data_IF_811247123966
#
_entry.id   IF_811247123966
#
_cell.length_a   1.000
_cell.length_b   1.000
_cell.length_c   1.000
_cell.angle_alpha   90.00
_cell.angle_beta   90.00
_cell.angle_gamma   90.00
#
_symmetry.space_group_name_H-M   'P 1'
#
loop_
_entity.id
_entity.type
_entity.pdbx_description
1 polymer ?
#
# COMPACT_ATOMS: atom_id res chain seq x y z
N UNK A 1 20.62 -29.36 19.49
CA UNK A 1 20.72 -27.98 19.81
C UNK A 1 20.70 -26.93 18.58
N UNK A 2 20.25 -27.70 17.22
CA UNK A 2 20.05 -27.28 16.41
C UNK A 2 18.78 -26.94 15.33
N UNK A 3 17.83 -27.50 16.08
CA UNK A 3 16.14 -27.62 15.83
C UNK A 3 15.44 -26.61 16.56
N UNK A 4 15.73 -26.05 17.62
CA UNK A 4 15.47 -25.23 18.24
C UNK A 4 15.35 -23.89 17.71
N UNK A 5 17.14 -23.69 17.02
CA UNK A 5 16.98 -22.70 16.33
C UNK A 5 16.24 -22.43 15.09
N UNK A 6 16.22 -23.33 14.53
CA UNK A 6 15.38 -23.32 13.11
C UNK A 6 13.74 -22.93 13.03
N UNK A 7 13.47 -23.63 14.59
CA UNK A 7 12.00 -23.28 14.77
C UNK A 7 12.13 -21.80 15.64
N UNK A 8 12.48 -21.70 16.07
CA UNK A 8 12.95 -20.13 16.36
C UNK A 8 12.51 -18.82 15.34
N UNK A 9 13.77 -19.72 14.28
CA UNK A 9 13.47 -18.69 12.56
C UNK A 9 12.03 -18.63 12.12
N UNK A 10 11.55 -19.96 12.04
CA UNK A 10 10.53 -20.26 11.66
C UNK A 10 9.12 -19.31 12.45
N UNK A 11 9.08 -19.59 13.68
CA UNK A 11 8.33 -18.82 14.54
C UNK A 11 8.20 -17.31 13.96
N UNK A 12 9.60 -17.01 13.85
CA UNK A 12 9.70 -14.84 13.85
C UNK A 12 9.35 -15.00 12.39
N UNK A 13 9.50 -15.85 11.52
CA UNK A 13 8.87 -15.23 9.91
C UNK A 13 7.31 -15.01 9.95
N UNK A 14 6.75 -16.01 11.19
CA UNK A 14 5.47 -16.08 11.03
C UNK A 14 4.76 -14.96 11.96
N UNK A 15 5.53 -14.57 12.67
CA UNK A 15 4.80 -13.54 13.83
C UNK A 15 4.88 -12.05 13.24
N UNK A 16 5.33 -11.98 11.72
CA UNK A 16 5.85 -10.75 10.49
C UNK A 16 4.30 -9.80 10.85
N UNK A 17 3.18 -10.42 10.86
CA UNK A 17 1.94 -9.84 10.93
C UNK A 17 1.45 -8.44 12.02
N UNK A 18 1.92 -8.84 13.20
CA UNK A 18 1.70 -8.31 14.22
C UNK A 18 2.18 -7.26 14.85
N UNK A 19 3.47 -6.47 13.98
CA UNK A 19 4.32 -5.42 14.45
C UNK A 19 3.91 -4.54 13.34
N UNK A 20 3.11 -4.45 12.02
CA UNK A 20 3.14 -3.69 10.96
C UNK A 20 1.74 -2.41 11.40
N UNK A 21 1.44 -2.62 12.84
CA UNK A 21 0.20 -2.39 13.46
C UNK A 21 1.30 -0.73 13.97
N UNK A 22 1.94 -0.53 14.35
CA UNK A 22 2.60 0.87 15.10
C UNK A 22 3.31 1.82 14.01
N UNK A 23 3.69 1.92 13.22
CA UNK A 23 4.22 3.02 12.43
C UNK A 23 3.11 3.77 12.16
N UNK A 24 2.51 5.07 13.16
CA UNK A 24 1.11 5.69 11.99
C UNK A 24 1.73 6.38 11.21
N UNK A 25 0.87 6.73 10.23
CA UNK A 25 0.60 7.33 8.72
C UNK A 25 1.15 9.21 9.36
N UNK A 26 2.20 9.49 8.54
CA UNK A 26 2.66 10.79 8.58
C UNK A 26 1.39 11.79 8.64
N UNK A 27 1.06 13.02 8.73
CA UNK A 27 0.15 14.03 8.28
C UNK A 27 0.01 14.04 7.00
N UNK A 28 1.17 14.30 6.07
CA UNK A 28 1.55 14.62 4.62
C UNK A 28 1.02 13.25 3.96
N UNK A 29 1.37 11.63 4.67
CA UNK A 29 1.01 10.48 3.89
C UNK A 29 -0.47 10.58 3.77
N UNK A 30 -1.45 10.63 5.07
CA UNK A 30 -2.55 10.87 4.86
C UNK A 30 -3.55 11.81 4.06
N UNK A 31 -2.90 13.05 3.71
CA UNK A 31 -3.21 13.56 2.78
C UNK A 31 -2.82 13.52 1.68
N UNK A 32 -1.93 12.96 0.80
CA UNK A 32 -1.51 12.02 -0.42
C UNK A 32 -2.64 11.33 -0.78
N UNK A 33 -2.82 10.39 0.99
CA UNK A 33 -3.70 9.23 0.24
C UNK A 33 -5.45 9.86 0.01
N UNK A 34 -5.92 10.67 0.58
CA UNK A 34 -6.71 11.69 0.70
C UNK A 34 -7.25 11.70 -1.09
N UNK A 35 -5.66 12.89 -1.49
CA UNK A 35 -5.98 13.49 -3.12
C UNK A 35 -6.52 12.06 -3.85
N UNK A 36 -5.45 10.73 -3.51
CA UNK A 36 -5.99 9.74 -4.46
C UNK A 36 -7.50 9.07 -4.34
N UNK A 37 -7.75 9.21 -3.30
CA UNK A 37 -9.21 8.94 -3.20
C UNK A 37 -10.00 9.42 -3.50
N UNK A 38 -9.78 10.87 -3.76
CA UNK A 38 -10.70 11.89 -4.00
C UNK A 38 -10.77 11.84 -5.78
N UNK A 39 -9.61 11.68 -6.07
CA UNK A 39 -9.06 11.58 -7.72
C UNK A 39 -9.94 9.90 -8.12
N UNK A 40 -9.98 8.86 -7.16
CA UNK A 40 -10.84 8.08 -7.38
C UNK A 40 -12.05 7.81 -7.48
N UNK A 41 -12.59 9.07 -7.15
CA UNK A 41 -13.74 9.93 -7.15
C UNK A 41 -14.41 9.52 -5.38
N UNK A 42 -13.92 9.23 -4.52
CA UNK A 42 -14.73 9.02 -3.14
C UNK A 42 -14.11 10.28 -2.32
N UNK A 43 -15.48 10.94 -1.90
CA UNK A 43 -15.47 12.18 -0.65
C UNK A 43 -16.25 11.62 0.28
N UNK A 44 -15.42 12.01 1.79
CA UNK A 44 -16.08 11.69 3.00
C UNK A 44 -17.71 12.09 3.34
N UNK A 45 -17.08 13.61 3.15
CA UNK A 45 -17.49 14.55 3.67
C UNK A 45 -19.01 14.57 2.32
N UNK A 46 -19.03 13.67 1.31
CA UNK A 46 -20.33 13.72 0.64
C UNK A 46 -20.47 12.26 0.73
N UNK A 47 -20.54 11.33 1.47
CA UNK A 47 -20.46 9.97 0.97
C UNK A 47 -21.89 9.80 1.39
N UNK A 48 -22.63 9.02 0.52
CA UNK A 48 -23.99 8.30 0.62
C UNK A 48 -23.93 7.49 1.74
N UNK A 49 -24.63 7.72 2.62
CA UNK A 49 -24.94 7.08 3.98
C UNK A 49 -25.05 5.67 3.74
N UNK A 50 -26.08 5.31 2.19
CA UNK A 50 -26.46 3.80 2.04
C UNK A 50 -25.68 2.60 1.79
N UNK A 51 -24.55 3.81 0.78
CA UNK A 51 -23.80 2.74 -0.30
C UNK A 51 -22.30 3.36 0.13
N UNK A 52 -21.75 4.27 1.32
CA UNK A 52 -20.80 4.57 1.60
C UNK A 52 -19.55 3.24 1.31
N UNK A 53 -20.07 2.15 1.99
CA UNK A 53 -18.60 0.93 2.25
C UNK A 53 -19.22 0.18 0.65
N UNK A 54 -19.62 0.25 -0.11
CA UNK A 54 -19.20 0.10 -1.65
C UNK A 54 -18.74 1.43 -2.02
N UNK A 55 -19.27 2.22 -2.10
CA UNK A 55 -18.31 3.53 -2.28
C UNK A 55 -16.82 3.26 -2.23
N UNK A 56 -16.34 2.95 -1.16
CA UNK A 56 -14.96 3.25 -0.46
C UNK A 56 -14.13 2.21 -1.07
N UNK A 57 -14.85 1.09 -0.94
CA UNK A 57 -14.27 0.27 -1.62
C UNK A 57 -13.96 -0.21 -3.03
N UNK A 58 -15.08 0.80 -3.87
CA UNK A 58 -15.01 0.85 -5.32
C UNK A 58 -13.38 1.41 -5.49
N UNK A 59 -13.39 2.98 -4.66
CA UNK A 59 -12.16 3.71 -4.83
C UNK A 59 -10.77 2.63 -4.49
N UNK A 60 -11.04 2.17 -3.40
CA UNK A 60 -9.74 1.72 -3.00
C UNK A 60 -9.10 0.50 -3.65
N UNK A 61 -10.50 -0.25 -4.96
CA UNK A 61 -9.71 -0.86 -5.48
C UNK A 61 -8.76 0.29 -7.08
N UNK A 62 -9.34 1.25 -6.96
CA UNK A 62 -8.93 2.31 -8.60
C UNK A 62 -7.64 2.63 -7.77
N UNK A 63 -7.23 3.22 -6.55
CA UNK A 63 -6.40 3.78 -5.72
C UNK A 63 -5.27 2.63 -6.13
N UNK A 64 -5.34 1.14 -5.53
CA UNK A 64 -4.63 0.30 -5.57
C UNK A 64 -4.20 -0.15 -7.56
N UNK A 65 -5.27 -0.21 -8.13
CA UNK A 65 -4.62 -0.76 -9.29
C UNK A 65 -3.91 0.94 -9.92
N UNK A 66 -4.42 1.99 -9.31
CA UNK A 66 -3.17 3.10 -10.09
C UNK A 66 -2.00 2.94 -9.25
N UNK A 67 -1.60 2.64 -7.79
CA UNK A 67 -0.60 2.30 -7.22
C UNK A 67 0.44 1.52 -7.97
N UNK A 68 0.11 0.55 -8.47
CA UNK A 68 0.09 -0.43 -8.78
C UNK A 68 0.95 -0.17 -10.58
N UNK A 69 0.13 0.57 -11.52
CA UNK A 69 0.60 1.19 -12.63
C UNK A 69 2.13 2.30 -12.02
N UNK A 70 1.68 3.07 -11.14
CA UNK A 70 3.09 3.87 -10.76
C UNK A 70 4.22 3.06 -10.32
N UNK A 71 4.63 1.93 -9.64
CA UNK A 71 5.22 0.85 -9.39
C UNK A 71 5.94 0.52 -10.64
N UNK A 72 4.99 -0.38 -11.35
CA UNK A 72 5.51 -0.89 -12.78
C UNK A 72 6.37 0.50 -13.83
N UNK A 73 5.52 1.52 -13.40
CA UNK A 73 6.31 2.52 -14.21
C UNK A 73 7.43 2.80 -13.48
N UNK A 74 7.62 2.86 -12.45
CA UNK A 74 9.03 3.12 -12.17
C UNK A 74 9.97 2.34 -12.26
N UNK A 75 9.50 0.94 -12.16
CA UNK A 75 10.48 -0.20 -12.61
C UNK A 75 10.88 -0.48 -14.13
N UNK A 76 9.95 0.38 -14.59
CA UNK A 76 10.48 0.61 -16.00
C UNK A 76 11.48 1.73 -16.45
N UNK A 77 11.18 2.72 -15.44
CA UNK A 77 12.05 4.07 -15.55
C UNK A 77 13.84 3.76 -15.02
N UNK A 78 13.43 2.36 -13.52
CA UNK A 78 14.74 2.26 -13.31
C UNK A 78 15.85 1.24 -14.09
N UNK A 79 15.07 0.28 -15.08
CA UNK A 79 15.44 -0.79 -16.20
C UNK A 79 15.90 0.40 -17.55
N UNK A 80 15.70 1.01 -17.52
CA UNK A 80 16.60 2.75 -18.61
C UNK A 80 17.54 3.19 -17.99
N UNK A 81 17.47 3.71 -16.79
CA UNK A 81 18.29 4.36 -15.83
C UNK A 81 19.78 3.27 -15.68
N UNK A 82 19.08 1.99 -15.30
CA UNK A 82 20.92 0.77 -15.77
C UNK A 82 21.22 0.46 -17.11
N UNK A 83 20.46 0.69 -17.83
CA UNK A 83 20.78 0.74 -19.51
C UNK A 83 21.60 1.97 -19.87
N UNK A 84 22.04 2.72 -18.93
CA UNK A 84 22.53 4.02 -20.11
C UNK A 84 24.02 4.40 -19.20
N UNK A 85 24.66 3.13 -18.51
CA UNK A 85 26.25 3.10 -18.00
C UNK A 85 26.80 2.26 -18.67
N UNK A 86 27.47 2.60 -19.84
CA UNK A 86 28.42 1.84 -20.80
C UNK A 86 28.75 2.74 -21.55
#
# INVERSE_FOLDING_TARGET
MKSLLRLFVVALAVSSPLLAHAQGLTRAQVREDMIRYQAAGFNPARANPRTWVDDVQAASMRVTAARDADGRAQMAGRGTAGARCD
#
